data_IF_353348158330
#
_entry.id   IF_353348158330
#
_cell.length_a   1.000
_cell.length_b   1.000
_cell.length_c   1.000
_cell.angle_alpha   90.00
_cell.angle_beta   90.00
_cell.angle_gamma   90.00
#
_symmetry.space_group_name_H-M   'P 1'
#
loop_
_entity.id
_entity.type
_entity.pdbx_description
1 polymer ?
#
# COMPACT_ATOMS: atom_id res chain seq x y z
N UNK A 1 -6.04 -54.82 -19.22
CA UNK A 1 -6.99 -54.26 -19.10
C UNK A 1 -6.28 -52.91 -18.35
N UNK A 2 -5.64 -52.28 -19.26
CA UNK A 2 -5.06 -50.78 -18.88
C UNK A 2 -6.19 -49.82 -18.17
N UNK A 3 -5.74 -49.23 -16.73
CA UNK A 3 -6.25 -48.03 -16.07
C UNK A 3 -5.52 -46.85 -16.90
N UNK A 4 -5.60 -45.91 -17.27
CA UNK A 4 -5.18 -44.85 -17.46
C UNK A 4 -4.86 -43.75 -16.43
N UNK A 5 -3.76 -43.81 -15.68
CA UNK A 5 -3.81 -42.86 -14.30
C UNK A 5 -3.72 -41.31 -15.05
N UNK A 6 -4.46 -40.52 -13.93
CA UNK A 6 -4.68 -39.33 -14.47
C UNK A 6 -3.95 -38.25 -13.02
N UNK A 7 -3.27 -37.50 -13.95
CA UNK A 7 -1.94 -36.41 -13.42
C UNK A 7 -3.49 -35.13 -12.86
N UNK A 8 -2.72 -34.50 -12.19
CA UNK A 8 -2.88 -33.15 -11.40
C UNK A 8 -2.00 -32.29 -11.30
N UNK A 9 -2.36 -31.32 -11.60
CA UNK A 9 -0.97 -30.12 -11.30
C UNK A 9 -1.43 -29.42 -9.75
N UNK A 10 -0.09 -28.91 -9.02
CA UNK A 10 -0.56 -28.10 -8.25
C UNK A 10 0.36 -26.47 -8.22
N UNK A 11 -0.38 -25.71 -8.30
CA UNK A 11 -0.30 -24.54 -8.51
C UNK A 11 0.59 -23.33 -7.02
N UNK A 12 1.44 -22.76 -7.02
CA UNK A 12 1.78 -22.21 -5.77
C UNK A 12 1.64 -20.39 -6.03
N UNK A 13 0.76 -19.83 -5.19
CA UNK A 13 1.13 -18.24 -5.53
C UNK A 13 1.85 -17.64 -4.44
N UNK A 14 2.78 -16.69 -4.98
CA UNK A 14 3.17 -15.34 -4.15
C UNK A 14 2.85 -14.23 -4.26
N UNK A 15 2.84 -13.53 -3.55
CA UNK A 15 2.44 -11.88 -3.00
C UNK A 15 3.40 -11.22 -2.26
N UNK A 16 3.00 -9.79 -2.82
CA UNK A 16 3.55 -8.55 -2.05
C UNK A 16 2.93 -7.76 -1.48
N UNK A 17 3.02 -7.68 -0.07
CA UNK A 17 2.04 -6.84 0.84
C UNK A 17 2.67 -5.36 0.98
N UNK A 18 1.58 -4.29 -0.02
CA UNK A 18 1.84 -3.27 0.05
C UNK A 18 1.22 -2.13 1.08
N UNK A 19 0.63 -0.87 1.39
CA UNK A 19 0.24 0.35 2.36
C UNK A 19 -1.23 0.10 2.27
N UNK A 20 -2.13 0.12 3.16
CA UNK A 20 -3.51 -0.15 3.50
C UNK A 20 -3.90 1.44 2.84
N UNK A 21 -5.18 1.41 1.95
CA UNK A 21 -5.68 2.13 1.01
C UNK A 21 -6.72 2.64 2.04
N UNK A 22 -7.05 4.06 1.91
CA UNK A 22 -8.46 4.59 2.67
C UNK A 22 -9.17 4.28 1.47
N UNK A 23 -10.70 4.38 1.64
CA UNK A 23 -11.88 4.24 0.98
C UNK A 23 -11.99 5.57 -0.23
N UNK A 24 -10.99 6.59 0.13
CA UNK A 24 -10.71 7.34 -1.32
C UNK A 24 -9.37 6.70 -2.11
N UNK A 25 -8.21 6.37 -1.31
CA UNK A 25 -7.23 5.79 -2.01
C UNK A 25 -8.16 4.56 -3.33
N UNK A 26 -8.57 3.76 -2.48
CA UNK A 26 -9.06 2.81 -3.03
C UNK A 26 -9.89 2.62 -4.17
N UNK A 27 -10.87 3.94 -3.96
CA UNK A 27 -11.43 4.52 -5.61
C UNK A 27 -10.86 4.97 -6.80
N UNK A 28 -9.79 5.64 -6.09
CA UNK A 28 -8.74 6.10 -7.52
C UNK A 28 -8.03 5.04 -7.40
N UNK A 29 -7.49 3.93 -6.94
CA UNK A 29 -7.04 2.42 -7.34
C UNK A 29 -7.70 1.80 -8.21
N UNK A 30 -8.94 1.78 -8.48
CA UNK A 30 -10.36 0.95 -8.84
C UNK A 30 -10.28 1.25 -10.28
N UNK A 31 -10.18 2.96 -10.41
CA UNK A 31 -10.73 3.72 -11.32
C UNK A 31 -9.42 3.82 -11.92
N UNK A 32 -7.88 3.63 -12.00
CA UNK A 32 -7.19 3.70 -12.54
C UNK A 32 -6.91 2.01 -13.48
N UNK A 33 -7.18 1.42 -12.55
CA UNK A 33 -7.21 -0.25 -12.47
C UNK A 33 -7.76 -0.69 -13.87
N UNK A 34 -9.68 0.29 -14.07
CA UNK A 34 -9.96 0.45 -14.68
C UNK A 34 -10.13 0.53 -16.38
N UNK A 35 -9.79 2.33 -15.75
CA UNK A 35 -8.89 2.74 -16.68
C UNK A 35 -7.77 1.65 -17.75
N UNK A 36 -6.85 1.00 -17.19
CA UNK A 36 -5.74 0.15 -17.76
C UNK A 36 -6.60 -0.98 -18.83
N UNK A 37 -7.66 -1.31 -18.06
CA UNK A 37 -8.42 -2.39 -18.34
C UNK A 37 -8.12 -4.03 -19.03
N UNK A 38 -7.78 -4.46 -20.07
CA UNK A 38 -7.41 -5.78 -20.31
C UNK A 38 -6.68 -5.94 -21.54
N UNK A 39 -5.18 -6.12 -20.88
CA UNK A 39 -4.52 -6.32 -22.52
C UNK A 39 -4.39 -7.80 -23.21
N UNK A 40 -4.24 -7.80 -24.48
CA UNK A 40 -3.96 -9.24 -24.96
C UNK A 40 -2.68 -9.87 -25.05
N UNK A 41 -1.91 -9.22 -25.09
CA UNK A 41 -0.23 -9.68 -24.74
C UNK A 41 0.05 -9.53 -23.18
N UNK A 42 0.66 -9.75 -22.58
CA UNK A 42 1.23 -9.39 -20.99
C UNK A 42 2.66 -8.33 -21.32
N UNK A 43 3.08 -8.16 -21.93
CA UNK A 43 4.55 -6.81 -21.97
C UNK A 43 3.77 -5.48 -22.17
N UNK A 44 2.50 -5.65 -23.32
CA UNK A 44 2.29 -4.61 -23.56
C UNK A 44 1.33 -4.08 -22.47
N UNK A 45 0.17 -5.06 -21.40
CA UNK A 45 -0.49 -4.75 -21.04
C UNK A 45 0.24 -4.04 -19.78
N UNK A 46 1.60 -4.94 -19.24
CA UNK A 46 1.91 -4.02 -17.81
C UNK A 46 2.53 -2.86 -18.21
N UNK A 47 3.25 -2.42 -19.73
CA UNK A 47 3.63 -1.53 -19.94
C UNK A 47 2.23 -0.17 -19.92
N UNK A 48 1.11 -0.47 -20.22
CA UNK A 48 0.17 0.08 -20.20
C UNK A 48 -0.69 0.58 -18.72
N UNK A 49 -0.41 -0.81 -18.22
CA UNK A 49 -0.61 -0.51 -16.56
C UNK A 49 0.13 0.25 -15.62
N UNK A 50 1.46 0.25 -16.21
CA UNK A 50 2.54 1.40 -15.48
C UNK A 50 2.38 2.68 -15.62
N UNK A 51 1.93 3.07 -16.75
CA UNK A 51 1.78 4.65 -17.64
C UNK A 51 0.23 4.92 -16.82
N UNK A 52 -0.86 4.14 -16.94
CA UNK A 52 -2.10 4.59 -16.40
C UNK A 52 -1.89 5.06 -14.84
N UNK A 53 -1.43 4.03 -14.01
CA UNK A 53 -0.81 4.02 -12.57
C UNK A 53 0.45 5.67 -11.97
N UNK A 54 0.17 5.57 -13.55
CA UNK A 54 1.30 7.55 -12.67
C UNK A 54 0.28 8.45 -12.25
N UNK A 55 -0.58 8.06 -12.47
CA UNK A 55 -1.88 9.20 -11.96
C UNK A 55 -1.74 8.86 -10.20
N UNK A 56 -1.71 7.37 -9.67
CA UNK A 56 -2.00 6.96 -8.20
C UNK A 56 -0.36 7.82 -7.87
N UNK A 57 -0.07 8.91 -6.58
CA UNK A 57 0.61 8.99 -5.83
C UNK A 57 2.11 8.38 -5.82
N UNK A 58 3.20 8.23 -5.85
CA UNK A 58 4.00 7.15 -5.65
C UNK A 58 5.31 7.97 -4.29
N UNK A 59 4.49 8.56 -3.26
CA UNK A 59 5.16 9.04 -2.10
C UNK A 59 4.60 8.83 -1.19
N UNK A 60 5.13 8.75 0.02
CA UNK A 60 4.66 8.36 1.53
C UNK A 60 3.34 9.71 1.78
N UNK A 61 4.34 10.93 1.64
CA UNK A 61 4.21 12.16 1.52
C UNK A 61 3.18 12.45 1.19
N UNK A 62 2.84 12.19 -0.32
CA UNK A 62 1.54 12.68 -1.03
C UNK A 62 0.44 11.90 -0.92
N UNK A 63 0.77 10.40 -0.74
CA UNK A 63 -0.36 9.60 0.24
C UNK A 63 -1.35 9.77 1.15
N UNK A 64 -0.04 10.21 2.20
CA UNK A 64 -1.07 11.05 3.55
C UNK A 64 -1.38 12.21 3.14
N UNK A 65 -0.61 13.03 2.17
CA UNK A 65 -1.00 14.19 2.53
C UNK A 65 -3.02 14.70 1.70
N UNK A 66 -2.71 13.34 0.36
CA UNK A 66 -4.11 13.39 0.09
C UNK A 66 -5.16 12.40 0.56
N UNK A 67 -4.58 12.16 1.73
CA UNK A 67 -5.54 10.72 2.69
C UNK A 67 -6.30 9.73 1.17
N UNK A 68 -4.59 9.29 0.95
CA UNK A 68 -5.43 7.80 0.16
C UNK A 68 -4.62 6.55 1.04
N UNK A 69 -3.63 6.68 1.35
CA UNK A 69 -3.05 5.37 2.56
C UNK A 69 -3.28 5.61 3.71
N UNK A 70 -3.23 4.92 4.65
CA UNK A 70 -3.56 4.84 6.17
C UNK A 70 -2.02 5.15 6.49
N UNK A 71 -1.67 5.75 7.92
CA UNK A 71 -0.17 5.70 8.18
C UNK A 71 -0.48 5.73 9.62
N UNK A 72 0.45 4.96 10.25
CA UNK A 72 0.43 4.88 11.90
C UNK A 72 1.63 5.69 12.38
N UNK A 73 1.46 6.67 13.28
CA UNK A 73 2.42 7.76 13.60
C UNK A 73 2.69 7.37 14.92
N UNK A 74 3.82 7.84 15.16
CA UNK A 74 5.01 7.81 16.33
C UNK A 74 5.69 8.74 16.67
N UNK A 75 5.61 9.04 18.02
CA UNK A 75 6.57 10.36 18.77
C UNK A 75 7.99 10.04 18.14
N UNK A 76 8.43 10.90 17.74
CA UNK A 76 10.21 10.80 17.72
C UNK A 76 11.15 10.46 19.01
N UNK A 77 12.38 10.33 19.29
CA UNK A 77 13.07 10.28 20.50
C UNK A 77 12.19 12.24 21.15
N UNK A 78 13.28 12.77 20.40
CA UNK A 78 12.56 14.25 20.77
C UNK A 78 11.41 14.53 20.92
N UNK A 79 10.34 14.17 20.32
CA UNK A 79 8.74 14.22 20.65
C UNK A 79 8.50 13.82 22.14
N UNK A 80 9.23 12.60 22.36
CA UNK A 80 8.98 11.72 23.23
C UNK A 80 9.64 12.82 24.78
N UNK A 81 10.99 13.08 24.69
CA UNK A 81 11.63 13.68 25.58
C UNK A 81 11.05 15.19 25.89
N UNK A 82 10.42 15.84 24.99
CA UNK A 82 9.70 16.79 25.22
C UNK A 82 7.95 16.65 25.94
N UNK A 83 7.74 15.52 25.80
CA UNK A 83 6.16 15.30 26.41
C UNK A 83 6.62 14.99 28.19
N UNK A 84 7.61 14.32 28.00
CA UNK A 84 8.26 14.13 29.42
C UNK A 84 8.29 15.27 30.34
N UNK A 85 9.36 16.20 29.78
CA UNK A 85 9.62 17.76 30.10
C UNK A 85 7.97 18.69 31.17
N UNK A 86 6.79 18.13 30.30
CA UNK A 86 5.71 18.67 30.45
C UNK A 86 4.84 18.20 31.32
N UNK A 87 5.47 16.75 31.93
CA UNK A 87 4.59 15.77 33.26
C UNK A 87 4.08 17.08 34.17
N UNK A 88 2.99 16.74 34.81
CA UNK A 88 2.58 17.78 35.78
C UNK A 88 2.98 17.02 36.92
N UNK A 89 3.67 17.62 37.48
CA UNK A 89 4.30 17.01 38.85
C UNK A 89 6.12 17.17 38.29
N UNK A 90 6.74 17.30 37.58
CA UNK A 90 8.15 18.04 37.24
C UNK A 90 8.70 19.58 37.07
N UNK A 91 7.35 20.17 37.52
CA UNK A 91 8.27 21.84 38.18
C UNK A 91 8.84 21.60 39.28
N UNK A 92 9.85 20.96 39.60
CA UNK A 92 11.10 21.11 40.90
C UNK A 92 11.10 22.36 40.83
N UNK A 93 11.09 23.32 41.60
CA UNK A 93 11.26 24.63 42.27
C UNK A 93 12.82 24.70 42.47
N UNK A 94 14.06 25.32 41.77
CA UNK A 94 14.72 25.75 42.11
C UNK A 94 15.31 26.71 41.35
#
# INVERSE_FOLDING_TARGET
MEHKGTHSARFGEIEQRGIALTPKGRALYDRLLQAAGTGKDNLSHQLHLQEVFREFPDSEFLLRQQGLAWFRYRLTPAGEAHRQAFRPGTIRSR
#
